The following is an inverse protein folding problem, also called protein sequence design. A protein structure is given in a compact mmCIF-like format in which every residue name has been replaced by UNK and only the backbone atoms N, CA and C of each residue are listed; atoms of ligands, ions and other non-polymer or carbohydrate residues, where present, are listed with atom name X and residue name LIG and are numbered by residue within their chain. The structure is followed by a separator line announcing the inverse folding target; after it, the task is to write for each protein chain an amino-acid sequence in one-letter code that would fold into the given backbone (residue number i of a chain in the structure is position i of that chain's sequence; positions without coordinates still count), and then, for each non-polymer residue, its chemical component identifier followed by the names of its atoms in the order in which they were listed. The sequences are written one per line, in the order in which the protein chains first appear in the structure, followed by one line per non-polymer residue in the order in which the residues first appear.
data_IF_450070044732
#
_entry.id   IF_450070044732
#
_cell.length_a   1.000
_cell.length_b   1.000
_cell.length_c   1.000
_cell.angle_alpha   90.00
_cell.angle_beta   90.00
_cell.angle_gamma   90.00
#
_symmetry.space_group_name_H-M   'P 1'
#
loop_
_entity.id
_entity.type
_entity.pdbx_description
1 polymer ?
#
# COMPACT_ATOMS: atom_id res chain seq x y z
N UNK A 1 -6.04 -43.46 -42.44
CA UNK A 1 -5.17 -43.81 -41.53
C UNK A 1 -5.96 -42.44 -40.18
N UNK A 2 -7.15 -42.56 -40.17
CA UNK A 2 -8.09 -41.42 -39.53
C UNK A 2 -9.11 -41.88 -38.63
N UNK A 3 -9.59 -42.91 -38.38
CA UNK A 3 -11.04 -43.59 -37.86
C UNK A 3 -10.29 -43.83 -36.23
N UNK A 4 -9.27 -44.19 -36.34
CA UNK A 4 -8.79 -44.56 -34.92
C UNK A 4 -8.59 -43.02 -33.67
N UNK A 5 -7.99 -41.73 -34.43
CA UNK A 5 -8.00 -40.51 -33.85
C UNK A 5 -8.84 -40.29 -33.63
N UNK A 6 -10.01 -40.10 -34.69
CA UNK A 6 -11.37 -39.61 -33.98
C UNK A 6 -12.08 -40.03 -33.21
N UNK A 7 -12.44 -41.91 -33.47
CA UNK A 7 -12.64 -42.35 -32.23
C UNK A 7 -12.25 -42.44 -30.90
N UNK A 8 -10.86 -41.70 -30.61
CA UNK A 8 -10.14 -41.69 -29.21
C UNK A 8 -10.92 -40.43 -28.91
N UNK A 9 -10.74 -39.04 -29.72
CA UNK A 9 -11.11 -38.19 -29.02
C UNK A 9 -12.78 -38.06 -28.66
N UNK A 10 -13.82 -38.67 -29.58
CA UNK A 10 -15.10 -38.33 -29.57
C UNK A 10 -15.70 -39.70 -28.18
N UNK A 11 -14.09 -40.82 -27.82
CA UNK A 11 -14.44 -41.50 -26.65
C UNK A 11 -14.25 -40.90 -25.17
N UNK A 12 -12.93 -39.65 -25.87
CA UNK A 12 -12.64 -38.91 -24.45
C UNK A 12 -13.53 -37.88 -24.23
N UNK A 13 -13.98 -37.32 -25.00
CA UNK A 13 -15.62 -36.59 -25.19
C UNK A 13 -16.50 -36.87 -23.97
N UNK A 14 -17.01 -38.19 -24.56
CA UNK A 14 -17.85 -38.80 -23.81
C UNK A 14 -17.67 -39.32 -22.21
N UNK A 15 -16.27 -39.33 -22.45
CA UNK A 15 -16.06 -39.98 -20.92
C UNK A 15 -15.98 -38.82 -19.77
N UNK A 16 -15.93 -37.72 -19.93
CA UNK A 16 -15.55 -36.35 -19.40
C UNK A 16 -14.97 -35.65 -19.26
N UNK A 17 -13.59 -36.72 -19.16
CA UNK A 17 -12.25 -36.24 -19.47
C UNK A 17 -11.94 -35.37 -20.35
N UNK A 18 -12.33 -33.61 -19.72
CA UNK A 18 -11.91 -32.58 -20.01
C UNK A 18 -10.57 -32.68 -19.20
N UNK A 19 -9.34 -32.40 -20.25
CA UNK A 19 -8.07 -31.84 -19.00
C UNK A 19 -8.09 -31.50 -18.63
N UNK A 20 -8.45 -31.41 -16.98
CA UNK A 20 -8.29 -31.02 -15.76
C UNK A 20 -6.64 -30.35 -15.63
N UNK A 21 -5.72 -30.46 -16.48
CA UNK A 21 -4.26 -30.17 -16.12
C UNK A 21 -4.24 -28.51 -15.99
N UNK A 22 -4.85 -27.76 -15.34
CA UNK A 22 -4.82 -26.45 -14.91
C UNK A 22 -3.17 -27.27 -13.87
N UNK A 23 -2.18 -26.71 -14.33
CA UNK A 23 -1.18 -26.94 -13.09
C UNK A 23 -1.50 -25.33 -12.09
N UNK A 24 -1.40 -25.59 -10.93
CA UNK A 24 -1.13 -25.03 -9.59
C UNK A 24 -0.69 -23.55 -10.26
N UNK A 25 -1.78 -22.38 -10.68
CA UNK A 25 -1.70 -21.14 -10.81
C UNK A 25 -1.36 -20.58 -9.38
N UNK A 26 0.30 -20.22 -9.59
CA UNK A 26 0.92 -19.46 -8.25
C UNK A 26 0.20 -18.25 -8.42
N UNK A 27 -0.82 -18.10 -7.43
CA UNK A 27 -1.46 -16.94 -7.00
C UNK A 27 -0.63 -15.93 -6.13
N UNK A 28 0.26 -15.35 -5.95
CA UNK A 28 0.93 -14.43 -5.33
C UNK A 28 -0.30 -13.79 -4.45
N UNK A 29 -0.10 -14.18 -3.03
CA UNK A 29 -1.14 -13.07 -2.50
C UNK A 29 -1.03 -12.01 -2.85
N UNK A 30 -1.70 -10.83 -3.15
CA UNK A 30 -1.68 -9.29 -3.12
C UNK A 30 -1.44 -9.18 -1.67
N UNK A 31 -0.42 -8.42 -1.53
CA UNK A 31 -0.23 -7.66 0.16
C UNK A 31 0.10 -8.55 0.75
N UNK A 32 1.54 -9.21 0.88
CA UNK A 32 2.30 -9.54 2.44
C UNK A 32 2.76 -8.68 3.01
N UNK A 33 1.76 -7.66 3.16
CA UNK A 33 2.22 -6.77 4.21
C UNK A 33 2.45 -6.68 5.64
N UNK A 34 3.78 -6.42 6.30
CA UNK A 34 4.41 -6.99 7.25
C UNK A 34 3.64 -5.94 8.36
N UNK A 35 3.34 -4.90 7.88
CA UNK A 35 2.47 -4.20 8.64
C UNK A 35 1.06 -4.22 9.39
N UNK A 36 0.76 -3.84 10.56
CA UNK A 36 -0.39 -4.52 11.23
C UNK A 36 -1.24 -3.58 11.09
N UNK A 37 -2.41 -4.03 10.16
CA UNK A 37 -3.49 -3.06 9.92
C UNK A 37 -4.65 -3.09 11.01
N UNK A 38 -4.87 -1.90 11.49
CA UNK A 38 -6.19 -1.35 12.45
C UNK A 38 -7.46 -1.63 11.69
N UNK A 39 -7.03 -0.66 10.72
CA UNK A 39 -8.28 -0.54 9.32
C UNK A 39 -7.87 -0.60 8.21
N UNK A 40 -8.20 -0.94 6.99
CA UNK A 40 -8.21 -0.83 5.67
C UNK A 40 -7.34 0.30 5.15
N UNK A 41 -6.04 0.29 5.06
CA UNK A 41 -5.07 1.83 4.68
C UNK A 41 -4.15 2.10 5.75
N UNK A 42 -5.12 1.70 7.22
CA UNK A 42 -4.50 2.23 8.28
C UNK A 42 -3.15 1.37 9.30
N UNK A 43 -2.19 1.92 9.16
CA UNK A 43 -1.40 0.54 10.25
C UNK A 43 -1.15 1.12 11.65
N UNK A 44 -1.30 0.48 12.56
CA UNK A 44 -0.19 0.78 13.58
C UNK A 44 0.94 1.63 13.94
N UNK A 45 1.81 1.48 12.70
CA UNK A 45 3.12 1.91 12.87
C UNK A 45 2.64 3.63 12.40
N UNK A 46 2.20 3.39 11.17
CA UNK A 46 1.63 5.21 10.86
C UNK A 46 0.74 6.02 11.38
N UNK A 47 -0.89 5.05 12.28
CA UNK A 47 -0.97 5.61 13.37
C UNK A 47 -0.44 6.20 14.64
N UNK A 48 0.68 5.55 14.87
CA UNK A 48 1.31 5.47 16.21
C UNK A 48 2.37 7.18 15.43
N UNK A 49 2.99 7.11 14.39
CA UNK A 49 3.93 7.53 13.74
C UNK A 49 3.41 9.19 13.43
N UNK A 50 1.82 9.15 12.97
CA UNK A 50 1.46 10.82 12.31
C UNK A 50 0.10 11.24 13.28
N UNK A 51 -0.78 9.70 13.45
CA UNK A 51 -2.27 10.50 14.60
C UNK A 51 -1.82 10.89 15.74
N UNK A 52 -0.98 9.83 16.28
CA UNK A 52 -0.59 10.28 17.86
C UNK A 52 -0.47 11.43 17.85
N UNK A 53 1.23 11.78 17.74
CA UNK A 53 1.72 13.22 17.72
C UNK A 53 0.77 14.68 17.47
N UNK A 54 -0.50 14.35 16.45
CA UNK A 54 -1.13 15.25 16.01
C UNK A 54 -2.40 15.60 17.19
N UNK A 55 -2.66 13.96 17.87
CA UNK A 55 -3.60 14.37 19.21
C UNK A 55 -3.01 14.82 20.18
N UNK A 56 -1.38 14.76 20.71
CA UNK A 56 -1.20 14.85 21.87
C UNK A 56 -0.83 16.60 21.13
N UNK A 57 -0.21 17.19 20.45
CA UNK A 57 -0.14 18.69 19.92
C UNK A 57 -1.86 19.28 19.86
N UNK A 58 -3.14 18.43 19.20
CA UNK A 58 -3.68 19.46 19.52
C UNK A 58 -4.13 19.33 21.23
N UNK A 59 -3.94 18.11 21.55
CA UNK A 59 -4.61 18.54 23.50
C UNK A 59 -3.79 19.45 24.23
N UNK A 60 -2.29 19.50 23.65
CA UNK A 60 -1.69 20.62 24.66
C UNK A 60 -2.50 22.63 23.88
N UNK A 61 -2.20 22.69 22.81
CA UNK A 61 -2.94 23.86 22.10
C UNK A 61 -4.45 24.10 22.61
N UNK A 62 -5.04 23.11 22.87
CA UNK A 62 -6.59 23.39 23.43
C UNK A 62 -6.38 23.28 24.65
N UNK A 63 -5.05 23.39 25.92
CA UNK A 63 -4.79 23.47 26.89
C UNK A 63 -3.95 24.81 27.20
N UNK A 64 -3.82 25.58 26.42
CA UNK A 64 -3.22 26.96 26.44
C UNK A 64 -4.40 27.64 26.42
N UNK A 65 -4.28 28.69 27.36
CA UNK A 65 -5.39 29.87 27.71
C UNK A 65 -5.33 30.79 26.44
N UNK A 66 -6.26 31.77 26.37
CA UNK A 66 -7.48 31.75 27.39
C UNK A 66 -8.63 31.08 26.24
N UNK A 67 -9.89 30.49 27.28
CA UNK A 67 -10.95 29.92 27.12
C UNK A 67 -11.87 30.73 26.59
N UNK A 68 -12.21 32.05 25.99
CA UNK A 68 -12.70 32.36 26.03
C UNK A 68 -13.63 31.79 24.63
N UNK A 69 -15.60 32.23 24.08
CA UNK A 69 -16.01 31.23 23.49
C UNK A 69 -15.25 31.66 21.76
N UNK A 70 -15.25 32.89 21.68
CA UNK A 70 -14.43 33.01 20.08
C UNK A 70 -13.22 32.37 20.01
N UNK A 71 -12.07 32.70 21.10
CA UNK A 71 -11.13 32.20 20.89
C UNK A 71 -11.03 30.75 20.83
N UNK A 72 -12.22 29.87 21.58
CA UNK A 72 -11.75 28.40 21.66
C UNK A 72 -12.83 28.13 20.39
N UNK A 73 -13.27 28.64 19.72
CA UNK A 73 -13.60 28.52 18.32
C UNK A 73 -12.84 27.93 17.31
N UNK A 74 -11.98 29.29 17.08
CA UNK A 74 -10.45 29.38 16.09
C UNK A 74 -9.89 28.18 16.74
N UNK A 75 -9.65 28.08 18.17
CA UNK A 75 -8.66 26.35 18.37
C UNK A 75 -9.09 25.19 17.71
N UNK A 76 -10.69 25.26 17.80
CA UNK A 76 -11.29 23.92 17.40
C UNK A 76 -11.02 23.88 15.69
N UNK A 77 -11.37 24.92 15.21
CA UNK A 77 -10.74 24.88 13.97
C UNK A 77 -9.52 24.50 13.46
N UNK A 78 -8.19 25.14 14.09
CA UNK A 78 -6.94 24.76 13.49
C UNK A 78 -7.34 23.32 14.35
N UNK A 79 -7.34 22.80 15.37
CA UNK A 79 -6.75 21.74 15.69
C UNK A 79 -7.64 20.79 14.82
N UNK A 80 -9.42 20.48 14.51
CA UNK A 80 -9.49 20.13 13.09
C UNK A 80 -8.98 19.89 11.93
N UNK A 81 -8.50 21.18 11.50
CA UNK A 81 -7.79 20.91 10.39
C UNK A 81 -6.08 19.65 10.27
N UNK A 82 -5.69 20.25 11.84
CA UNK A 82 -4.59 19.40 11.75
C UNK A 82 -4.86 17.78 12.40
N UNK A 83 -5.94 17.41 12.76
CA UNK A 83 -6.53 15.90 12.54
C UNK A 83 -6.67 15.22 11.52
N UNK A 84 -7.63 16.19 10.75
CA UNK A 84 -7.95 15.92 9.27
C UNK A 84 -6.63 15.76 8.48
N UNK A 85 -6.04 16.84 8.07
CA UNK A 85 -4.83 16.83 7.54
C UNK A 85 -3.83 15.41 8.27
N UNK A 86 -3.26 14.95 9.30
CA UNK A 86 -2.57 14.02 9.72
C UNK A 86 -3.90 12.18 9.64
N UNK A 87 -4.95 12.44 9.75
CA UNK A 87 -5.75 11.21 8.78
C UNK A 87 -5.94 10.58 7.52
N UNK A 88 -5.80 12.12 7.05
CA UNK A 88 -5.57 12.70 5.70
C UNK A 88 -4.03 11.29 4.85
N UNK A 89 -2.98 12.41 5.26
CA UNK A 89 -2.08 12.01 5.51
C UNK A 89 -1.74 10.41 5.47
N UNK A 90 -1.74 9.95 6.90
CA UNK A 90 -1.75 8.32 7.12
C UNK A 90 -2.40 7.38 6.15
N UNK A 91 -3.21 7.83 5.48
CA UNK A 91 -4.65 6.83 5.24
C UNK A 91 -4.29 6.96 3.90
N UNK A 92 -3.95 8.53 2.81
CA UNK A 92 -3.70 8.30 1.71
C UNK A 92 -2.82 7.60 0.77
N UNK A 93 -2.65 7.01 -0.22
CA UNK A 93 -2.79 6.27 -1.07
C UNK A 93 -2.39 7.21 -2.95
N UNK A 94 -1.08 7.68 -2.90
CA UNK A 94 -0.94 8.38 -4.31
C UNK A 94 -1.42 7.70 -5.45
N UNK A 95 -1.26 6.76 -5.42
CA UNK A 95 -1.18 5.45 -6.65
C UNK A 95 -2.20 4.67 -6.70
N UNK A 96 -3.39 4.59 -7.23
CA UNK A 96 -4.62 3.82 -7.37
C UNK A 96 -3.93 2.13 -7.26
N UNK A 97 -3.36 1.77 -8.57
CA UNK A 97 -2.60 0.80 -8.69
C UNK A 97 -1.74 0.17 -7.71
N UNK A 98 -1.42 0.88 -6.84
CA UNK A 98 -0.51 0.04 -5.55
C UNK A 98 -0.79 0.88 -4.42
N UNK A 99 -1.38 -0.07 -3.73
CA UNK A 99 -2.29 0.33 -2.42
C UNK A 99 -1.15 -0.02 -1.15
N UNK A 100 -0.38 -0.62 -1.43
CA UNK A 100 0.56 -0.74 -0.51
C UNK A 100 1.47 0.32 -0.29
N UNK A 101 1.97 1.58 -1.32
CA UNK A 101 2.54 2.89 -0.94
C UNK A 101 1.99 3.82 -0.66
N UNK A 102 2.47 4.19 0.82
CA UNK A 102 1.67 5.40 1.60
C UNK A 102 2.25 6.35 0.99
N UNK A 103 1.44 7.31 1.22
CA UNK A 103 2.33 9.21 0.82
C UNK A 103 3.49 9.32 1.32
N UNK A 104 3.33 9.39 2.49
CA UNK A 104 5.05 9.33 2.99
C UNK A 104 6.06 8.55 2.67
N UNK A 105 5.75 7.65 2.03
CA UNK A 105 6.90 6.95 1.28
C UNK A 105 7.19 7.33 -0.24
N UNK A 106 6.04 7.31 -0.61
CA UNK A 106 5.74 8.44 -2.14
C UNK A 106 6.99 9.69 -1.78
N UNK A 107 6.41 10.37 -1.03
CA UNK A 107 7.17 11.86 -0.66
C UNK A 107 8.78 11.39 -0.64
N UNK A 108 9.09 10.68 0.68
CA UNK A 108 10.81 10.15 0.41
C UNK A 108 10.88 9.68 -0.69
N UNK A 109 10.42 8.90 -1.57
CA UNK A 109 11.03 8.23 -3.26
C UNK A 109 11.07 9.53 -4.28
N UNK A 110 10.35 10.74 -4.34
CA UNK A 110 10.53 12.11 -4.52
C UNK A 110 11.85 13.02 -4.20
N UNK A 111 11.87 12.96 -3.15
CA UNK A 111 13.15 13.32 -2.87
C UNK A 111 14.29 12.70 -2.95
N UNK A 112 14.16 11.56 -2.54
CA UNK A 112 15.15 10.94 -3.15
C UNK A 112 15.58 10.66 -4.25
N UNK A 113 14.60 10.68 -5.47
CA UNK A 113 15.05 10.93 -6.73
C UNK A 113 15.31 11.95 -7.18
N UNK A 114 15.14 13.48 -6.53
CA UNK A 114 15.57 14.97 -6.81
C UNK A 114 17.10 14.87 -6.01
N UNK A 115 17.65 14.29 -5.21
CA UNK A 115 18.63 14.33 -4.61
C UNK A 115 19.75 13.50 -4.96
N UNK A 116 19.36 12.89 -6.42
CA UNK A 116 19.89 11.47 -6.29
C UNK A 116 20.57 11.90 -7.90
N UNK A 117 22.29 12.06 -7.81
CA UNK A 117 22.37 12.16 -9.45
C UNK A 117 22.27 10.92 -10.46
N UNK A 118 21.86 11.62 -11.43
CA UNK A 118 20.55 10.51 -12.49
C UNK A 118 21.67 10.09 -13.34
N UNK A 119 22.65 9.29 -13.01
CA UNK A 119 23.89 8.52 -13.69
C UNK A 119 22.35 7.31 -14.87
N UNK A 120 21.97 7.73 -15.61
CA UNK A 120 20.89 6.89 -16.63
C UNK A 120 21.66 6.20 -17.48
N UNK A 121 22.98 6.49 -17.60
CA UNK A 121 23.98 6.21 -18.87
C UNK A 121 24.85 5.07 -18.10
N UNK A 122 24.73 4.76 -16.93
CA UNK A 122 25.78 3.89 -16.55
C UNK A 122 24.73 2.66 -16.19
N UNK A 123 25.59 1.43 -16.36
CA UNK A 123 24.83 0.54 -16.88
C UNK A 123 24.80 0.11 -15.08
N UNK A 124 23.22 -0.55 -14.74
CA UNK A 124 22.97 -1.16 -13.31
C UNK A 124 24.17 -1.65 -12.87
N UNK A 125 24.84 -1.42 -11.64
CA UNK A 125 25.78 -2.84 -11.34
C UNK A 125 24.64 -4.00 -10.72
N UNK A 126 25.34 -5.06 -11.38
CA UNK A 126 24.56 -6.38 -11.18
C UNK A 126 24.18 -6.65 -9.77
N UNK A 127 22.82 -6.34 -9.22
CA UNK A 127 22.43 -6.44 -8.14
C UNK A 127 22.38 -8.69 -8.13
N UNK A 128 23.43 -9.03 -7.03
CA UNK A 128 23.04 -9.99 -6.99
C UNK A 128 22.10 -10.90 -6.94
N UNK A 129 22.12 -11.67 -8.07
CA UNK A 129 20.48 -12.61 -8.28
C UNK A 129 20.73 -13.26 -7.52
N UNK A 130 19.59 -12.99 -6.37
CA UNK A 130 19.79 -14.02 -4.79
C UNK A 130 19.51 -15.61 -5.34
N UNK A 131 20.80 -16.07 -5.95
CA UNK A 131 20.66 -17.45 -5.71
C UNK A 131 20.39 -18.33 -4.52
N UNK A 132 19.23 -18.69 -4.37
CA UNK A 132 18.79 -19.32 -2.92
C UNK A 132 18.98 -20.76 -3.67
N UNK A 133 20.34 -21.03 -3.29
CA UNK A 133 20.45 -22.52 -2.76
C UNK A 133 19.55 -22.80 -1.30
#
# INVERSE_FOLDING_TARGET
MTTKEELKEVLKELIGQEDRRKGKTFVFPENVDKSYNIVKGLSVGNFLKFILPAVVISAIFLLIPPYSLGFMMIKLFFVSMVMLGSFTFAVLRPISSRPNITYSQYLGLIFQYNSRQKLFFMKPYKRDDFNGK
#
